data_IF_793521081970
#
_entry.id   IF_793521081970
#
_cell.length_a   1.000
_cell.length_b   1.000
_cell.length_c   1.000
_cell.angle_alpha   90.00
_cell.angle_beta   90.00
_cell.angle_gamma   90.00
#
_symmetry.space_group_name_H-M   'P 1'
#
loop_
_entity.id
_entity.type
_entity.pdbx_description
1 polymer ?
#
# COMPACT_ATOMS: atom_id res chain seq x y z
N UNK A 1 -9.37 -34.34 -4.55
CA UNK A 1 -8.09 -32.70 -3.73
C UNK A 1 -8.89 -32.48 -2.36
N UNK A 2 -8.05 -32.58 -1.42
CA UNK A 2 -7.83 -32.63 0.04
C UNK A 2 -8.12 -30.87 0.16
N UNK A 3 -9.17 -30.57 1.01
CA UNK A 3 -9.52 -29.26 1.32
C UNK A 3 -8.71 -28.77 2.51
N UNK A 4 -7.69 -28.26 2.27
CA UNK A 4 -6.23 -27.77 3.10
C UNK A 4 -7.37 -27.03 4.37
N UNK A 5 -7.28 -27.44 5.48
CA UNK A 5 -8.22 -26.44 6.76
C UNK A 5 -8.05 -25.39 7.21
N UNK A 6 -8.78 -24.24 6.28
CA UNK A 6 -8.35 -23.13 6.66
C UNK A 6 -8.01 -22.60 8.39
N UNK A 7 -6.67 -22.20 8.00
CA UNK A 7 -6.02 -21.56 9.09
C UNK A 7 -6.22 -21.02 9.82
N UNK A 8 -7.44 -20.86 10.88
CA UNK A 8 -8.29 -19.51 11.55
C UNK A 8 -6.92 -18.72 12.04
N UNK A 9 -6.86 -17.30 11.37
CA UNK A 9 -5.89 -16.64 11.86
C UNK A 9 -5.74 -16.50 13.29
N UNK A 10 -4.62 -16.32 14.04
CA UNK A 10 -4.38 -15.97 14.96
C UNK A 10 -5.12 -14.57 15.73
N UNK A 11 -5.75 -15.02 16.63
CA UNK A 11 -7.03 -13.68 17.43
C UNK A 11 -6.64 -12.14 17.58
N UNK A 12 -5.40 -12.36 17.44
CA UNK A 12 -4.34 -10.94 17.64
C UNK A 12 -4.64 -10.15 16.36
N UNK A 13 -4.32 -10.78 15.38
CA UNK A 13 -4.66 -10.22 14.22
C UNK A 13 -5.56 -9.99 13.78
N UNK A 14 -6.66 -10.57 14.27
CA UNK A 14 -8.69 -10.11 14.00
C UNK A 14 -8.35 -9.16 14.60
N UNK A 15 -8.26 -8.81 15.78
CA UNK A 15 -8.33 -7.48 16.68
C UNK A 15 -7.31 -6.18 16.24
N UNK A 16 -6.24 -6.62 15.40
CA UNK A 16 -5.58 -5.65 14.79
C UNK A 16 -6.35 -4.92 13.55
N UNK A 17 -6.34 -5.71 12.76
CA UNK A 17 -7.28 -5.71 11.45
C UNK A 17 -8.48 -5.04 11.84
N UNK A 18 -9.04 -5.37 12.45
CA UNK A 18 -10.91 -4.67 13.25
C UNK A 18 -10.36 -2.78 13.80
N UNK A 19 -9.08 -3.10 14.73
CA UNK A 19 -8.61 -1.81 15.03
C UNK A 19 -8.18 -0.73 13.87
N UNK A 20 -7.15 -1.23 12.89
CA UNK A 20 -7.33 -0.40 11.83
C UNK A 20 -8.54 -0.09 11.09
N UNK A 21 -9.59 -0.87 10.93
CA UNK A 21 -10.66 -0.61 9.82
C UNK A 21 -11.58 0.66 10.79
N UNK A 22 -11.20 0.55 12.20
CA UNK A 22 -12.06 1.47 12.90
C UNK A 22 -11.27 2.73 12.92
N UNK A 23 -10.42 2.95 13.07
CA UNK A 23 -9.49 4.09 12.68
C UNK A 23 -8.70 4.71 10.83
N UNK A 24 -9.77 3.98 9.83
CA UNK A 24 -9.60 3.89 8.48
C UNK A 24 -9.41 5.25 8.27
N UNK A 25 -10.53 6.10 8.31
CA UNK A 25 -11.22 7.02 8.20
C UNK A 25 -9.89 8.68 8.75
N UNK A 26 -10.10 8.25 10.19
CA UNK A 26 -8.71 9.05 11.12
C UNK A 26 -7.61 9.26 9.96
N UNK A 27 -6.98 7.85 10.07
CA UNK A 27 -5.72 7.72 9.25
C UNK A 27 -5.63 7.89 7.35
N UNK A 28 -6.82 8.60 7.22
CA UNK A 28 -7.06 8.78 5.32
C UNK A 28 -6.57 10.43 5.92
N UNK A 29 -7.58 10.55 6.62
CA UNK A 29 -7.29 12.50 6.76
C UNK A 29 -5.89 13.23 7.54
N UNK A 30 -5.55 11.82 8.34
CA UNK A 30 -4.03 12.66 9.11
C UNK A 30 -3.27 12.18 7.68
N UNK A 31 -3.17 10.92 6.89
CA UNK A 31 -2.37 11.03 5.32
C UNK A 31 -2.76 11.80 4.45
N UNK A 32 -4.08 12.60 3.94
CA UNK A 32 -4.26 13.25 3.15
C UNK A 32 -3.69 14.69 3.37
N UNK A 33 -4.03 15.28 4.93
CA UNK A 33 -3.22 16.60 5.23
C UNK A 33 -1.94 16.91 5.31
N UNK A 34 -1.27 15.42 5.30
CA UNK A 34 0.28 15.38 4.81
C UNK A 34 0.63 15.97 3.77
N UNK A 35 -0.14 15.18 3.03
CA UNK A 35 0.39 14.89 1.64
C UNK A 35 -0.29 16.66 1.27
N UNK A 36 -1.35 16.87 0.83
CA UNK A 36 -1.24 18.08 0.78
C UNK A 36 -0.37 19.37 1.21
N UNK A 37 0.32 19.02 2.75
CA UNK A 37 1.09 20.31 2.98
C UNK A 37 2.43 20.18 2.62
N UNK A 38 2.68 19.15 1.63
CA UNK A 38 3.96 19.03 1.29
C UNK A 38 4.22 19.13 -0.60
N UNK A 39 2.48 19.96 -1.10
CA UNK A 39 2.25 19.48 -2.57
C UNK A 39 2.31 21.45 -2.95
N UNK A 40 3.12 21.82 -2.46
CA UNK A 40 3.51 23.03 -3.11
C UNK A 40 4.34 23.17 -4.05
N UNK A 41 3.80 22.72 -5.77
CA UNK A 41 4.40 23.04 -6.64
C UNK A 41 4.14 21.38 -7.55
N UNK A 42 3.38 20.73 -7.04
CA UNK A 42 2.90 19.26 -7.92
C UNK A 42 1.60 19.30 -8.46
N UNK A 43 1.40 18.44 -9.68
CA UNK A 43 0.27 18.02 -10.69
C UNK A 43 -0.70 17.69 -9.64
N UNK A 44 -1.70 18.05 -9.21
CA UNK A 44 -2.71 17.22 -8.63
C UNK A 44 -3.39 16.31 -9.19
N UNK A 45 -3.02 15.44 -8.74
CA UNK A 45 -4.88 14.45 -8.74
C UNK A 45 -5.75 14.76 -7.79
N UNK A 46 -7.60 14.77 -8.36
CA UNK A 46 -8.36 15.56 -8.09
C UNK A 46 -8.98 15.19 -6.62
N UNK A 47 -8.85 15.73 -6.02
CA UNK A 47 -8.97 15.09 -4.16
C UNK A 47 -10.10 14.03 -4.39
N UNK A 48 -11.16 13.91 -4.61
CA UNK A 48 -11.90 12.76 -4.47
C UNK A 48 -11.13 11.49 -4.58
N UNK A 49 -10.16 11.11 -5.80
CA UNK A 49 -9.50 10.03 -6.45
C UNK A 49 -8.00 9.83 -5.71
N UNK A 50 -7.53 10.71 -5.03
CA UNK A 50 -6.55 10.37 -3.73
C UNK A 50 -7.10 9.77 -2.83
N UNK A 51 -8.29 10.32 -2.25
CA UNK A 51 -8.60 10.19 -1.07
C UNK A 51 -9.12 8.47 -1.30
N UNK A 52 -9.64 7.96 -2.44
CA UNK A 52 -10.59 6.96 -2.31
C UNK A 52 -9.74 5.45 -2.47
N UNK A 53 -8.41 6.81 -3.10
CA UNK A 53 -6.97 5.60 -3.41
C UNK A 53 -6.26 5.00 -2.21
N UNK A 54 -6.24 5.92 -1.10
CA UNK A 54 -5.50 5.72 0.14
C UNK A 54 -6.42 5.25 1.35
N UNK A 55 -7.88 5.50 1.31
CA UNK A 55 -9.13 4.41 1.92
C UNK A 55 -8.46 2.96 1.27
N UNK A 56 -8.50 2.74 0.07
CA UNK A 56 -8.57 1.77 -0.31
C UNK A 56 -6.74 0.85 0.43
N UNK A 57 -5.71 1.63 0.28
CA UNK A 57 -4.41 0.99 0.37
C UNK A 57 -4.95 0.82 2.53
N UNK A 58 -5.39 1.45 2.97
CA UNK A 58 -6.23 0.88 4.60
C UNK A 58 -6.36 0.01 4.52
N UNK A 59 -7.66 0.07 3.92
CA UNK A 59 -8.61 -0.73 3.97
C UNK A 59 -7.80 -2.40 3.45
N UNK A 60 -6.70 -2.55 2.39
CA UNK A 60 -6.11 -3.42 2.20
C UNK A 60 -5.41 -3.72 3.16
N UNK A 61 -4.87 -3.41 3.42
CA UNK A 61 -3.72 -3.25 4.72
C UNK A 61 -4.27 -3.36 6.10
N UNK A 62 -5.71 -3.55 6.54
CA UNK A 62 -6.25 -4.15 7.60
C UNK A 62 -6.33 -5.25 6.88
N UNK A 63 -7.15 -6.17 5.77
CA UNK A 63 -7.25 -7.64 5.26
C UNK A 63 -6.08 -8.48 4.88
N UNK A 64 -4.91 -7.43 4.82
CA UNK A 64 -3.54 -8.05 5.03
C UNK A 64 -3.09 -8.71 6.12
N UNK A 65 -3.09 -7.65 7.06
CA UNK A 65 -2.88 -8.12 8.66
C UNK A 65 -4.03 -9.23 9.25
N UNK A 66 -5.22 -9.12 8.82
CA UNK A 66 -5.86 -9.86 9.47
C UNK A 66 -6.25 -11.58 8.69
N UNK A 67 -7.56 -12.10 8.81
CA UNK A 67 -7.60 -13.56 8.13
C UNK A 67 -7.86 -13.84 6.74
N UNK A 68 -8.12 -12.27 6.29
CA UNK A 68 -8.38 -12.12 4.69
C UNK A 68 -7.47 -11.82 3.64
N UNK A 69 -5.85 -12.10 4.42
CA UNK A 69 -4.51 -11.75 3.87
C UNK A 69 -4.88 -12.63 2.81
N UNK A 70 -4.83 -13.51 2.13
CA UNK A 70 -4.52 -14.23 0.73
C UNK A 70 -5.90 -13.83 0.04
N UNK A 71 -6.97 -13.43 0.25
CA UNK A 71 -7.67 -12.40 -0.77
C UNK A 71 -7.13 -11.29 -0.80
N UNK A 72 -6.53 -10.55 0.04
CA UNK A 72 -6.09 -9.17 -0.18
C UNK A 72 -4.78 -9.26 -0.69
N UNK A 73 -4.21 -10.40 -1.08
CA UNK A 73 -2.47 -10.29 -1.64
C UNK A 73 -2.11 -9.62 -3.11
N UNK A 74 -2.73 -10.58 -3.93
CA UNK A 74 -2.84 -9.71 -5.48
C UNK A 74 -3.90 -8.01 -5.22
N UNK A 75 -5.16 -7.67 -4.62
CA UNK A 75 -5.17 -6.08 -4.61
C UNK A 75 -4.16 -4.98 -3.59
N UNK A 76 -3.39 -5.63 -2.96
CA UNK A 76 -2.85 -5.31 -2.13
C UNK A 76 -1.48 -4.60 -3.22
N UNK A 77 -1.03 -5.68 -3.93
CA UNK A 77 0.15 -5.36 -4.31
C UNK A 77 -0.46 -4.78 -5.89
N UNK A 78 -1.42 -4.85 -6.24
CA UNK A 78 -2.09 -3.67 -7.64
C UNK A 78 -2.50 -2.17 -6.99
N UNK A 79 -2.93 -2.19 -5.88
CA UNK A 79 -3.36 -1.21 -5.11
C UNK A 79 -1.68 -0.12 -4.61
N UNK A 80 -1.03 -0.47 -4.40
CA UNK A 80 0.51 -0.21 -3.96
C UNK A 80 1.25 0.12 -5.05
N UNK A 81 1.31 -0.98 -5.86
CA UNK A 81 2.07 -0.38 -7.44
C UNK A 81 1.44 0.89 -8.44
N UNK A 82 0.08 0.79 -8.07
CA UNK A 82 -1.04 2.15 -8.43
C UNK A 82 -0.51 3.30 -7.85
N UNK A 83 -0.48 3.05 -6.81
CA UNK A 83 -0.09 4.68 -5.76
C UNK A 83 1.35 4.85 -6.06
N UNK A 84 2.37 4.05 -6.48
CA UNK A 84 3.78 4.26 -6.86
C UNK A 84 3.18 5.39 -8.22
N UNK A 85 3.06 4.76 -9.53
CA UNK A 85 2.47 5.14 -10.40
C UNK A 85 1.92 6.24 -10.83
N UNK A 86 1.30 6.76 -9.65
CA UNK A 86 0.65 7.88 -9.45
C UNK A 86 1.67 8.83 -8.78
N UNK A 87 2.15 8.63 -7.84
CA UNK A 87 3.43 9.52 -7.65
C UNK A 87 4.12 9.88 -8.56
N UNK A 88 4.64 8.99 -9.63
CA UNK A 88 5.52 9.35 -10.58
C UNK A 88 4.53 10.51 -11.99
N UNK A 89 3.12 10.49 -11.92
CA UNK A 89 2.30 11.50 -12.56
C UNK A 89 2.40 12.76 -12.04
N UNK A 90 2.07 12.64 -10.28
CA UNK A 90 2.49 13.95 -9.57
C UNK A 90 3.86 14.29 -9.47
N UNK A 91 4.72 14.03 -10.20
CA UNK A 91 6.21 14.21 -10.36
C UNK A 91 7.16 14.47 -9.03
N UNK A 92 6.55 13.61 -8.21
CA UNK A 92 7.37 13.21 -6.99
C UNK A 92 8.61 12.64 -7.43
N UNK A 93 9.33 12.41 -6.50
CA UNK A 93 11.02 11.51 -6.42
C UNK A 93 10.21 10.67 -5.69
N UNK A 94 11.21 8.80 -6.12
CA UNK A 94 11.21 7.95 -5.57
C UNK A 94 11.37 8.05 -4.14
N UNK A 95 12.28 8.87 -3.41
CA UNK A 95 12.53 9.00 -2.08
C UNK A 95 11.03 9.39 -1.59
N UNK A 96 10.17 10.73 -2.48
CA UNK A 96 9.05 11.28 -1.55
C UNK A 96 8.16 10.34 -1.45
N UNK A 97 7.75 9.02 -2.45
CA UNK A 97 6.99 7.79 -2.30
C UNK A 97 7.26 6.87 -1.33
N UNK A 98 8.39 7.20 -1.02
CA UNK A 98 8.55 6.09 0.24
C UNK A 98 8.24 7.10 1.94
N UNK A 99 8.56 8.42 1.51
CA UNK A 99 8.41 9.14 2.81
C UNK A 99 6.78 9.18 2.76
N UNK A 100 6.39 9.68 1.66
CA UNK A 100 4.56 9.25 2.17
C UNK A 100 3.84 7.78 2.96
N UNK A 101 4.72 6.75 2.35
CA UNK A 101 3.83 5.47 3.02
C UNK A 101 4.73 5.60 4.09
N UNK A 102 6.29 5.87 4.32
CA UNK A 102 6.71 5.91 5.92
C UNK A 102 6.07 6.63 6.79
N UNK A 103 5.44 8.09 6.40
CA UNK A 103 4.27 8.33 7.25
C UNK A 103 3.53 7.58 7.60
N UNK A 104 2.08 6.85 6.57
CA UNK A 104 1.47 6.01 7.11
C UNK A 104 2.14 4.77 8.60
N UNK A 105 3.20 4.25 8.40
CA UNK A 105 3.66 3.65 8.96
C UNK A 105 3.39 4.09 10.73
N UNK A 106 4.45 5.47 10.43
CA UNK A 106 4.15 6.29 11.60
C UNK A 106 2.66 6.57 12.52
N UNK A 107 1.98 6.86 11.82
CA UNK A 107 0.63 7.02 12.14
C UNK A 107 -0.30 5.67 12.93
N UNK A 108 0.39 4.52 11.24
CA UNK A 108 0.05 2.97 12.19
C UNK A 108 0.17 2.86 13.59
N UNK A 109 1.96 3.10 13.81
CA UNK A 109 2.49 2.71 14.94
C UNK A 109 1.85 3.41 16.13
N UNK A 110 1.41 4.89 15.76
CA UNK A 110 0.97 5.50 16.99
C UNK A 110 -0.29 5.04 17.57
N UNK A 111 -1.15 4.70 16.58
CA UNK A 111 -2.82 4.81 16.48
C UNK A 111 -3.10 3.42 17.04
N UNK A 112 -1.85 2.39 16.88
CA UNK A 112 -2.27 0.83 17.33
C UNK A 112 -1.40 0.81 18.66
N UNK A 113 -0.33 1.78 18.66
CA UNK A 113 0.11 1.15 20.29
C UNK A 113 -0.52 1.12 21.54
N UNK A 114 -1.58 1.26 21.75
CA UNK A 114 -2.64 0.89 23.00
C UNK A 114 -2.98 -0.56 22.76
N UNK A 115 -3.31 -0.68 21.64
CA UNK A 115 -3.99 -1.95 20.73
C UNK A 115 -3.03 -3.47 21.19
N UNK A 116 -1.78 -2.75 20.78
CA UNK A 116 -0.62 -3.70 21.17
C UNK A 116 -0.09 -4.12 21.83
N UNK A 117 -0.11 -3.06 22.80
CA UNK A 117 0.26 -3.15 24.42
C UNK A 117 -0.56 -4.58 25.70
N UNK A 118 -2.01 -3.62 24.52
CA UNK A 118 -2.96 -4.45 25.47
C UNK A 118 -3.03 -6.33 25.09
N UNK A 119 -2.08 -6.26 23.92
CA UNK A 119 -2.16 -8.04 23.78
C UNK A 119 -1.39 -9.03 24.58
N UNK A 120 -1.83 -10.28 24.40
CA UNK A 120 -1.22 -11.07 25.29
C UNK A 120 0.87 -11.16 24.88
N UNK A 121 1.81 -10.77 25.62
CA UNK A 121 2.79 -10.60 25.23
C UNK A 121 3.68 -11.18 24.11
N UNK A 122 2.89 -12.16 24.26
CA UNK A 122 3.66 -13.74 22.84
C UNK A 122 3.49 -12.87 21.70
N UNK A 123 2.19 -12.34 20.96
CA UNK A 123 1.45 -11.91 20.29
C UNK A 123 1.65 -10.41 19.93
N UNK A 124 2.30 -9.72 21.32
CA UNK A 124 2.88 -7.80 20.41
C UNK A 124 3.73 -7.41 19.77
N UNK A 125 5.05 -8.29 19.78
CA UNK A 125 5.98 -8.28 18.82
C UNK A 125 6.15 -9.18 17.05
N UNK A 126 5.23 -9.97 17.57
CA UNK A 126 4.77 -10.56 15.70
C UNK A 126 3.43 -9.83 15.23
N UNK A 127 2.78 -8.95 16.22
CA UNK A 127 2.04 -8.88 15.22
C UNK A 127 2.53 -7.63 14.92
N UNK A 128 3.29 -6.28 15.26
CA UNK A 128 3.96 -5.42 14.80
C UNK A 128 4.71 -6.06 13.55
N UNK A 129 5.86 -7.04 13.57
CA UNK A 129 6.31 -7.09 12.75
C UNK A 129 5.47 -7.69 11.54
N UNK A 130 4.74 -8.75 12.00
CA UNK A 130 3.48 -8.53 10.96
C UNK A 130 2.90 -7.20 10.33
N UNK A 131 2.58 -6.44 10.63
CA UNK A 131 2.09 -4.84 9.68
C UNK A 131 3.79 -4.23 9.44
N UNK A 132 4.36 -4.19 9.99
CA UNK A 132 5.74 -3.67 9.20
C UNK A 132 5.69 -4.37 7.70
N UNK A 133 6.15 -5.77 7.99
CA UNK A 133 6.02 -6.36 6.87
C UNK A 133 5.47 -6.42 5.59
N UNK A 134 4.06 -6.27 6.18
CA UNK A 134 3.09 -5.67 5.00
C UNK A 134 3.69 -4.35 4.05
N UNK A 135 3.54 -3.27 5.13
CA UNK A 135 3.89 -2.03 4.61
C UNK A 135 5.59 -1.87 4.00
N UNK A 136 6.52 -2.68 4.12
CA UNK A 136 7.62 -2.86 3.38
C UNK A 136 7.28 -3.41 2.19
N UNK A 137 6.42 -4.23 1.96
CA UNK A 137 6.21 -4.85 0.68
C UNK A 137 5.10 -3.97 -0.13
N UNK A 138 4.45 -3.08 0.60
CA UNK A 138 3.73 -1.94 -0.05
C UNK A 138 4.55 -1.16 -0.49
N UNK A 139 5.47 -0.76 0.80
CA UNK A 139 6.44 0.51 -0.31
C UNK A 139 7.85 -0.10 -1.39
N UNK A 140 8.22 -1.15 -1.57
CA UNK A 140 8.51 -2.36 -2.52
C UNK A 140 7.92 -1.68 -3.65
N UNK A 141 6.70 -2.40 -3.73
CA UNK A 141 5.98 -2.18 -4.51
C UNK A 141 5.31 -1.04 -5.15
N UNK A 142 5.34 0.19 -4.53
CA UNK A 142 5.09 1.33 -4.35
C UNK A 142 6.17 2.13 -5.61
N UNK A 143 7.22 1.50 -5.42
CA UNK A 143 8.83 1.87 -5.84
C UNK A 143 8.97 1.47 -7.33
N UNK A 144 8.40 -0.10 -6.95
CA UNK A 144 8.34 -0.41 -8.82
C UNK A 144 7.60 0.01 -9.52
N UNK A 145 5.74 0.48 -9.07
CA UNK A 145 5.04 0.78 -9.95
C UNK A 145 5.46 2.33 -10.18
N UNK A 146 6.32 2.84 -9.32
CA UNK A 146 6.94 4.54 -9.54
C UNK A 146 7.73 4.59 -10.56
N UNK A 147 8.93 3.35 -10.66
CA UNK A 147 9.80 3.18 -11.50
C UNK A 147 9.62 2.51 -13.03
N UNK A 148 8.33 2.10 -12.85
CA UNK A 148 7.84 1.26 -14.20
C UNK A 148 7.08 2.74 -15.19
N UNK A 149 6.35 3.48 -14.20
CA UNK A 149 5.74 4.55 -14.90
C UNK A 149 7.02 5.46 -15.35
N UNK A 150 8.25 5.47 -14.88
CA UNK A 150 9.19 6.48 -15.56
C UNK A 150 9.82 6.13 -16.12
N UNK A 151 10.26 4.74 -16.65
CA UNK A 151 10.44 3.97 -17.84
C UNK A 151 9.43 3.91 -19.25
N UNK A 152 8.24 3.91 -18.63
CA UNK A 152 7.26 3.59 -19.92
C UNK A 152 7.61 5.39 -20.31
N UNK A 153 7.59 6.25 -19.47
CA UNK A 153 7.38 7.67 -20.25
C UNK A 153 8.42 8.23 -20.81
N UNK A 154 9.78 7.67 -20.47
CA UNK A 154 10.86 7.79 -20.95
C UNK A 154 10.96 7.11 -22.15
N UNK A 155 10.76 5.86 -22.59
CA UNK A 155 10.41 5.08 -23.92
C UNK A 155 9.19 6.21 -24.94
N UNK A 156 8.12 6.08 -24.43
CA UNK A 156 7.14 6.83 -24.95
C UNK A 156 7.66 8.69 -25.44
N UNK A 157 8.40 9.19 -24.82
CA UNK A 157 8.99 10.46 -24.89
C UNK A 157 10.22 10.30 -26.30
N UNK A 158 10.81 9.30 -26.27
CA UNK A 158 12.05 8.88 -26.90
C UNK A 158 11.55 7.98 -28.59
N UNK A 159 10.59 8.14 -28.74
CA UNK A 159 10.05 7.57 -30.09
C UNK A 159 10.25 5.94 -30.13
N UNK A 160 10.75 5.55 -29.22
CA UNK A 160 11.07 4.03 -29.32
C UNK A 160 9.74 3.17 -29.61
N UNK A 161 9.55 1.75 -30.44
CA UNK A 161 8.58 1.25 -30.68
C UNK A 161 8.42 0.07 -29.65
N UNK A 162 7.63 0.18 -28.62
CA UNK A 162 7.47 -0.66 -27.49
C UNK A 162 7.07 -2.37 -28.72
N UNK A 163 7.95 -3.03 -28.60
CA UNK A 163 7.44 -4.74 -29.21
C UNK A 163 6.53 -4.84 -28.84
N UNK A 164 5.58 -4.84 -29.60
CA UNK A 164 3.99 -5.95 -29.25
C UNK A 164 4.26 -7.22 -29.74
N UNK A 165 3.87 -7.96 -28.94
CA UNK A 165 4.24 -9.42 -28.69
C UNK A 165 3.32 -10.13 -29.94
N UNK A 166 3.34 -9.14 -31.29
CA UNK A 166 2.35 -10.15 -32.76
C UNK A 166 3.40 -10.77 -33.59
N UNK A 167 4.72 -10.79 -33.02
CA UNK A 167 5.49 -11.59 -33.70
C UNK A 167 5.89 -13.19 -33.54
N UNK A 168 4.60 -13.74 -32.80
CA UNK A 168 4.90 -15.22 -32.71
C UNK A 168 4.14 -16.07 -34.09
N UNK A 169 4.35 -15.91 -35.02
CA UNK A 169 3.58 -16.61 -36.46
C UNK A 169 4.74 -17.44 -36.91
N UNK A 170 5.08 -18.49 -36.76
CA UNK A 170 5.50 -19.87 -37.44
C UNK A 170 6.53 -19.54 -38.50
N UNK A 171 7.75 -19.89 -38.65
CA UNK A 171 8.17 -20.88 -39.56
C UNK A 171 8.99 -21.93 -38.62
#
# INVERSE_FOLDING_TARGET
MATQPLRTSAPSLVVVGRRIMALRDELVAKWSRFLEARQAGTVMLGPPATERLLKLIVDLLAHMSGPMRREADDPWFAATELYGRLAAVRGLSAGEVVEELQYLRELLTKDLADILVALPVRQQLPSVLRINRVLDRGVANAVVGYTDALVATMFSREGVPVPTTDHVHEL
#
